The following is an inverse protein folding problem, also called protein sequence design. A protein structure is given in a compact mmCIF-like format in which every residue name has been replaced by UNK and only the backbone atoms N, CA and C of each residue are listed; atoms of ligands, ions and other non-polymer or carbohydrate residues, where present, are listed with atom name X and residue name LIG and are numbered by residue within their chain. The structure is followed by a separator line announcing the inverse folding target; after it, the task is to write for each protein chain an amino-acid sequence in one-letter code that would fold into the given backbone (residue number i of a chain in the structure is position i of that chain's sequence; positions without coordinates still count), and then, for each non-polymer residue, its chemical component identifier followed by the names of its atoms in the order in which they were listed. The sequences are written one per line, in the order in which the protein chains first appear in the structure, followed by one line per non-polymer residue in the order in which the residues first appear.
data_IF_187805479692
#
_entry.id   IF_187805479692
#
_cell.length_a   1.000
_cell.length_b   1.000
_cell.length_c   1.000
_cell.angle_alpha   90.00
_cell.angle_beta   90.00
_cell.angle_gamma   90.00
#
_symmetry.space_group_name_H-M   'P 1'
#
loop_
_entity.id
_entity.type
_entity.pdbx_description
1 polymer ?
#
# COMPACT_ATOMS: atom_id res chain seq x y z
N UNK A 1 -4.69 5.88 33.22
CA UNK A 1 -4.47 5.26 32.14
C UNK A 1 -3.33 5.69 31.50
N UNK A 2 -3.09 6.99 31.37
CA UNK A 2 -1.85 7.79 31.52
C UNK A 2 -0.70 6.89 31.30
N UNK A 3 -0.16 6.58 32.96
CA UNK A 3 1.03 5.82 33.19
C UNK A 3 1.30 4.82 32.71
N UNK A 4 0.58 3.94 31.83
CA UNK A 4 0.46 2.99 31.35
C UNK A 4 1.31 2.95 29.91
N UNK A 5 0.85 3.67 29.55
CA UNK A 5 1.31 4.13 27.87
C UNK A 5 2.81 4.80 27.53
N UNK A 6 2.73 5.83 28.92
CA UNK A 6 3.87 6.57 28.68
C UNK A 6 5.10 5.12 29.40
N UNK A 7 5.04 4.17 30.34
CA UNK A 7 5.97 3.25 30.40
C UNK A 7 6.12 2.57 29.33
N UNK A 8 5.50 2.25 28.14
CA UNK A 8 5.38 1.49 27.30
C UNK A 8 6.06 2.27 26.11
N UNK A 9 5.55 3.80 26.16
CA UNK A 9 6.56 4.63 24.98
C UNK A 9 8.52 4.39 25.50
N UNK A 10 8.51 4.30 27.08
CA UNK A 10 10.25 4.53 27.16
C UNK A 10 10.95 3.13 27.24
N UNK A 11 10.27 2.38 26.77
CA UNK A 11 10.39 0.62 26.43
C UNK A 11 10.94 0.55 24.91
N UNK A 12 10.18 1.28 24.06
CA UNK A 12 10.31 0.79 22.33
C UNK A 12 11.93 1.65 21.76
N UNK A 13 11.98 0.53 21.28
CA UNK A 13 13.30 0.60 20.68
C UNK A 13 13.21 0.51 19.08
N UNK A 14 14.26 1.16 18.69
CA UNK A 14 14.07 1.25 17.10
C UNK A 14 14.82 -0.05 16.77
N UNK A 15 13.62 -0.70 15.57
CA UNK A 15 13.94 -2.06 15.16
C UNK A 15 12.82 -2.67 14.01
N UNK A 16 12.93 -3.73 13.76
CA UNK A 16 12.11 -4.74 13.06
C UNK A 16 10.72 -5.33 13.99
N UNK A 17 9.47 -4.95 13.61
CA UNK A 17 8.60 -5.57 14.17
C UNK A 17 7.39 -5.89 13.27
N UNK A 18 6.71 -7.22 13.82
CA UNK A 18 5.69 -7.49 13.12
C UNK A 18 4.07 -7.30 14.14
N UNK A 19 3.17 -6.77 12.58
CA UNK A 19 2.01 -6.69 13.20
C UNK A 19 1.29 -7.82 13.46
N UNK A 20 0.54 -7.90 14.58
CA UNK A 20 -0.67 -8.74 15.02
C UNK A 20 -1.82 -8.63 14.75
N UNK A 21 -1.92 -7.46 13.95
CA UNK A 21 -3.19 -7.02 14.19
C UNK A 21 -3.10 -6.35 12.66
N UNK A 22 -3.87 -6.04 11.74
CA UNK A 22 -4.34 -5.23 10.46
C UNK A 22 -4.09 -3.64 11.27
N UNK A 23 -3.03 -2.90 10.61
CA UNK A 23 -2.97 -1.42 11.12
C UNK A 23 -3.10 -0.47 9.98
N UNK A 24 -3.38 0.84 10.63
CA UNK A 24 -3.48 1.79 9.57
C UNK A 24 -2.46 2.51 9.81
N UNK A 25 -1.92 3.12 8.39
CA UNK A 25 -0.53 3.79 8.66
C UNK A 25 -0.58 5.36 8.06
N UNK A 26 -0.47 6.79 8.60
CA UNK A 26 -0.82 7.47 8.56
C UNK A 26 0.17 8.26 7.58
N UNK A 27 0.11 9.42 6.68
CA UNK A 27 1.11 10.02 6.07
C UNK A 27 1.64 11.13 7.00
N UNK A 28 1.04 11.50 8.14
CA UNK A 28 1.66 12.39 8.81
C UNK A 28 1.37 12.38 10.14
N UNK A 29 2.20 12.69 10.98
CA UNK A 29 2.26 12.16 12.54
C UNK A 29 0.77 12.77 13.57
N UNK A 30 0.01 13.80 12.38
CA UNK A 30 -1.32 13.38 13.41
C UNK A 30 -2.37 12.43 13.36
N UNK A 31 -1.91 11.59 12.37
CA UNK A 31 -2.64 10.32 11.99
C UNK A 31 -4.10 11.01 11.45
N UNK A 32 -4.00 11.45 10.62
CA UNK A 32 -5.36 12.31 10.16
C UNK A 32 -5.98 11.50 8.41
N UNK A 33 -4.77 11.36 8.39
CA UNK A 33 -4.97 10.89 6.61
C UNK A 33 -4.60 9.69 6.36
N UNK A 34 -4.85 8.16 6.34
CA UNK A 34 -4.32 7.34 6.08
C UNK A 34 -3.44 7.07 4.78
N UNK A 35 -2.56 6.78 4.92
CA UNK A 35 -1.69 6.16 3.68
C UNK A 35 -1.52 5.51 3.07
N UNK A 36 -1.42 4.00 3.73
CA UNK A 36 -1.90 2.67 3.84
C UNK A 36 -2.22 2.02 5.04
N UNK A 37 -2.15 0.80 4.80
CA UNK A 37 -2.17 -0.29 5.92
C UNK A 37 -1.73 -1.38 6.40
N UNK A 38 -1.06 -2.29 7.05
CA UNK A 38 -0.61 -2.94 7.29
C UNK A 38 -1.16 -3.98 7.60
N UNK A 39 -1.25 -5.22 6.93
CA UNK A 39 -2.29 -6.15 7.07
C UNK A 39 -0.92 -7.05 8.35
N UNK A 40 -2.20 -8.10 9.17
CA UNK A 40 -1.94 -8.78 10.41
C UNK A 40 -0.39 -9.68 8.89
N UNK A 41 0.65 -9.75 10.25
CA UNK A 41 1.66 -10.50 9.74
C UNK A 41 2.80 -9.94 9.22
N UNK A 42 2.24 -8.37 8.89
CA UNK A 42 3.81 -7.40 7.68
C UNK A 42 4.40 -7.38 8.93
N UNK A 43 5.93 -7.26 8.40
CA UNK A 43 6.69 -6.14 9.26
C UNK A 43 6.89 -4.93 8.52
N UNK A 44 6.55 -4.09 9.56
CA UNK A 44 7.67 -2.64 9.82
C UNK A 44 8.77 -2.23 10.58
N UNK A 45 9.40 -1.30 10.39
CA UNK A 45 10.71 -0.97 11.11
C UNK A 45 9.86 0.20 11.36
N UNK A 46 10.28 0.50 13.28
CA UNK A 46 10.31 1.59 13.58
C UNK A 46 11.43 2.69 13.36
N UNK A 47 11.37 3.94 13.03
CA UNK A 47 12.63 4.70 12.57
C UNK A 47 13.73 5.42 13.71
N UNK A 48 12.26 5.89 14.76
CA UNK A 48 12.72 6.70 16.03
C UNK A 48 12.26 6.28 17.00
N UNK A 49 13.56 6.20 18.03
CA UNK A 49 13.14 6.13 19.70
C UNK A 49 12.89 7.29 20.52
N UNK A 50 11.73 7.12 20.98
CA UNK A 50 11.29 8.12 21.78
C UNK A 50 12.40 8.81 22.80
N UNK A 51 13.35 8.29 23.22
CA UNK A 51 14.60 8.33 24.32
C UNK A 51 15.95 9.05 23.62
N UNK A 52 15.99 8.80 22.18
CA UNK A 52 16.88 9.72 21.36
C UNK A 52 16.85 10.92 21.12
N UNK A 53 15.47 11.70 21.28
CA UNK A 53 15.25 12.71 21.06
C UNK A 53 15.99 13.70 22.14
N UNK A 54 15.61 13.09 23.40
CA UNK A 54 16.04 13.74 24.66
C UNK A 54 17.32 13.68 24.76
N UNK A 55 17.92 12.72 24.28
CA UNK A 55 19.84 12.56 24.95
C UNK A 55 20.72 12.79 23.78
N UNK A 56 20.47 13.57 22.82
CA UNK A 56 21.42 14.24 22.31
C UNK A 56 21.62 16.07 22.28
N UNK A 57 22.57 16.36 23.35
CA UNK A 57 22.74 17.71 23.45
C UNK A 57 23.55 17.81 22.33
N UNK A 58 23.19 18.00 20.93
CA UNK A 58 24.01 18.62 20.29
C UNK A 58 23.08 19.55 19.14
N UNK A 59 23.48 20.34 18.45
CA UNK A 59 22.66 21.17 17.45
C UNK A 59 21.53 20.34 17.02
N UNK A 60 19.88 20.72 16.94
CA UNK A 60 19.39 19.65 16.11
C UNK A 60 19.59 19.96 14.68
N UNK A 61 20.36 19.12 14.01
CA UNK A 61 19.79 19.09 12.86
C UNK A 61 18.32 18.59 12.23
N UNK A 62 17.85 19.47 11.38
CA UNK A 62 16.38 20.23 11.13
C UNK A 62 16.00 18.60 10.71
N UNK A 63 15.14 18.14 11.79
CA UNK A 63 14.88 17.30 11.77
C UNK A 63 13.12 17.51 12.70
N UNK A 64 12.14 18.03 12.38
CA UNK A 64 11.17 19.11 13.08
C UNK A 64 11.46 17.94 14.06
N UNK A 65 11.15 18.66 15.32
CA UNK A 65 10.43 18.40 16.76
C UNK A 65 8.84 17.41 16.25
N UNK A 66 8.95 16.71 16.95
CA UNK A 66 7.30 16.17 17.14
C UNK A 66 6.38 17.18 18.04
N UNK A 67 6.12 17.88 17.12
CA UNK A 67 5.13 19.55 17.87
C UNK A 67 4.04 18.37 18.82
N UNK A 68 4.23 19.31 20.27
CA UNK A 68 3.57 19.07 21.13
C UNK A 68 2.14 19.60 20.74
N UNK A 69 1.19 19.27 19.55
CA UNK A 69 -0.04 19.92 19.73
C UNK A 69 -0.96 19.13 20.67
N UNK A 70 -1.48 19.79 21.34
CA UNK A 70 -2.93 20.08 21.81
C UNK A 70 -4.08 19.47 21.01
N UNK A 71 -3.93 18.83 20.12
CA UNK A 71 -4.83 18.63 18.89
C UNK A 71 -5.49 17.01 19.46
N UNK A 72 -6.50 16.87 19.77
CA UNK A 72 -6.64 15.76 19.95
C UNK A 72 -6.50 14.19 18.94
N UNK A 73 -5.52 14.23 18.62
CA UNK A 73 -4.37 13.18 17.92
C UNK A 73 -3.17 12.99 18.68
N UNK A 74 -3.20 11.64 19.27
CA UNK A 74 -2.15 10.97 19.89
C UNK A 74 -1.07 10.83 18.94
N UNK A 75 -0.12 10.61 20.23
CA UNK A 75 1.46 10.61 19.50
C UNK A 75 1.87 9.76 19.00
N UNK A 76 2.55 9.68 17.75
CA UNK A 76 2.41 8.69 16.61
C UNK A 76 4.05 8.22 16.54
N UNK A 77 4.42 7.50 15.97
CA UNK A 77 5.99 6.95 15.68
C UNK A 77 5.72 6.80 14.15
N UNK A 78 7.21 7.48 13.38
CA UNK A 78 7.62 6.69 12.15
C UNK A 78 7.84 5.56 12.05
N UNK A 79 7.42 4.74 10.77
CA UNK A 79 7.62 3.59 10.40
C UNK A 79 8.09 3.54 8.87
N UNK A 80 8.31 2.31 8.70
CA UNK A 80 7.94 2.22 6.80
C UNK A 80 8.65 0.46 6.77
N UNK A 81 7.17 0.29 6.44
CA UNK A 81 6.94 -0.90 5.66
C UNK A 81 8.00 -1.98 5.25
N UNK A 82 8.86 -3.31 5.87
CA UNK A 82 10.07 -4.07 5.42
C UNK A 82 9.29 -4.44 3.94
N UNK A 83 7.98 -5.17 3.83
CA UNK A 83 8.04 -5.43 2.27
C UNK A 83 8.07 -4.87 1.19
N UNK A 84 7.82 -3.24 1.29
CA UNK A 84 7.25 -2.39 0.20
C UNK A 84 8.58 -1.14 -0.02
N UNK A 85 9.31 -0.74 1.61
CA UNK A 85 10.03 0.23 2.04
C UNK A 85 9.05 1.15 1.92
N UNK A 86 7.70 1.53 2.16
CA UNK A 86 6.68 2.63 2.15
C UNK A 86 6.63 2.98 3.40
N UNK A 87 7.10 4.35 3.48
CA UNK A 87 7.07 5.36 4.75
C UNK A 87 5.93 5.79 5.71
N UNK A 88 5.69 5.58 6.71
CA UNK A 88 4.46 7.07 7.59
C UNK A 88 4.47 6.69 8.53
N UNK A 89 3.49 6.84 9.45
CA UNK A 89 2.86 7.05 11.15
C UNK A 89 2.35 6.32 11.16
N UNK A 90 2.39 5.44 12.40
CA UNK A 90 1.94 4.95 13.41
C UNK A 90 1.30 5.62 14.87
N UNK A 91 0.17 5.12 14.80
CA UNK A 91 -0.52 5.64 16.32
C UNK A 91 0.42 4.68 17.27
N UNK A 92 0.65 5.47 18.58
CA UNK A 92 0.77 5.04 19.86
C UNK A 92 0.21 3.93 20.57
N UNK A 93 -1.26 4.51 20.60
CA UNK A 93 -2.18 3.41 20.79
C UNK A 93 -2.01 2.29 20.18
N UNK A 94 -1.21 1.95 18.85
CA UNK A 94 -1.64 0.66 18.20
C UNK A 94 0.20 -0.23 18.31
N UNK A 95 1.13 0.78 19.28
CA UNK A 95 1.99 -0.17 19.99
C UNK A 95 1.84 -1.74 20.33
N UNK A 96 1.09 -1.73 21.30
CA UNK A 96 0.54 -3.14 21.99
C UNK A 96 -0.03 -4.42 21.03
N UNK A 97 0.18 -3.72 19.37
CA UNK A 97 -0.52 -5.01 18.35
C UNK A 97 0.62 -5.18 17.41
N UNK A 98 1.69 -4.60 18.06
CA UNK A 98 3.51 -4.67 17.20
C UNK A 98 4.14 -5.82 18.32
N UNK A 99 4.74 -6.62 17.33
CA UNK A 99 5.79 -8.00 18.11
C UNK A 99 6.94 -7.65 17.72
N UNK A 100 8.47 -7.22 18.60
CA UNK A 100 9.14 -7.37 18.04
C UNK A 100 9.50 -8.88 17.23
N UNK A 101 10.29 -8.48 16.15
CA UNK A 101 11.38 -9.57 15.42
C UNK A 101 12.11 -10.01 15.58
N UNK A 102 11.92 -11.70 16.03
CA UNK A 102 13.59 -11.90 15.68
C UNK A 102 14.28 -12.49 14.62
N UNK A 103 13.56 -12.49 13.48
CA UNK A 103 14.00 -13.26 12.11
C UNK A 103 13.29 -11.94 11.37
N UNK A 104 14.03 -11.16 11.24
CA UNK A 104 14.45 -9.77 9.71
C UNK A 104 12.95 -10.36 8.66
N UNK A 105 12.72 -9.39 8.56
CA UNK A 105 12.00 -10.13 6.63
C UNK A 105 13.01 -10.32 5.90
N UNK A 106 12.60 -11.61 4.98
CA UNK A 106 13.43 -11.34 3.62
C UNK A 106 12.57 -11.62 2.54
N UNK A 107 12.83 -10.99 2.11
CA UNK A 107 11.52 -10.59 0.51
C UNK A 107 11.91 -12.12 -0.42
N UNK A 108 10.82 -12.39 -1.16
CA UNK A 108 11.06 -14.06 -1.77
C UNK A 108 11.20 -13.27 -3.24
N UNK A 109 11.88 -13.73 -3.90
CA UNK A 109 12.29 -13.64 -5.12
C UNK A 109 11.32 -14.93 -5.85
N UNK A 110 11.17 -14.59 -7.37
CA UNK A 110 10.06 -15.03 -8.09
C UNK A 110 10.43 -14.86 -9.50
N UNK A 111 10.77 -15.91 -10.06
CA UNK A 111 11.09 -16.13 -11.92
C UNK A 111 9.88 -15.66 -12.71
N UNK A 112 10.05 -14.96 -13.93
CA UNK A 112 8.84 -14.72 -14.64
C UNK A 112 8.11 -15.44 -14.69
N UNK A 113 8.41 -16.48 -14.68
CA UNK A 113 7.76 -17.81 -15.08
C UNK A 113 6.63 -18.42 -13.89
N UNK A 114 7.07 -18.58 -12.66
CA UNK A 114 6.14 -18.59 -11.42
C UNK A 114 5.72 -17.54 -11.08
N UNK A 115 5.87 -16.29 -11.44
CA UNK A 115 4.91 -15.39 -11.32
C UNK A 115 3.81 -15.53 -12.45
N UNK A 116 3.36 -16.00 -13.77
CA UNK A 116 3.08 -15.88 -14.65
C UNK A 116 1.90 -17.52 -13.74
N UNK A 117 2.66 -18.33 -13.75
CA UNK A 117 1.86 -19.49 -12.69
C UNK A 117 0.71 -18.60 -12.15
N UNK A 118 1.25 -17.72 -11.19
CA UNK A 118 0.56 -17.26 -10.06
C UNK A 118 -0.86 -16.59 -10.48
N UNK A 119 -0.51 -15.50 -11.82
CA UNK A 119 -1.52 -14.68 -12.37
C UNK A 119 -3.05 -14.95 -12.26
N UNK A 120 -3.45 -16.22 -12.75
CA UNK A 120 -5.43 -16.61 -12.35
C UNK A 120 -5.19 -16.64 -10.93
N UNK A 121 -4.61 -16.53 -9.96
CA UNK A 121 -4.68 -16.43 -8.44
C UNK A 121 -4.77 -14.99 -7.74
N UNK A 122 -4.11 -14.06 -8.87
CA UNK A 122 -4.26 -12.82 -8.52
C UNK A 122 -5.69 -12.10 -9.00
N UNK A 123 -5.84 -12.61 -10.31
CA UNK A 123 -6.82 -12.65 -10.40
C UNK A 123 -8.26 -12.55 -9.63
N UNK A 124 -8.86 -14.46 -9.27
CA UNK A 124 -9.29 -14.67 -8.72
C UNK A 124 -9.76 -13.68 -7.38
N UNK A 125 -8.48 -13.51 -6.86
CA UNK A 125 -8.39 -12.28 -5.53
C UNK A 125 -8.93 -11.18 -6.02
N UNK A 126 -9.24 -10.33 -7.01
CA UNK A 126 -9.40 -9.20 -6.93
C UNK A 126 -11.14 -9.83 -7.64
N UNK A 127 -11.73 -10.42 -8.06
CA UNK A 127 -12.66 -10.86 -8.41
C UNK A 127 -13.67 -11.52 -6.55
N UNK A 128 -12.95 -11.95 -6.21
CA UNK A 128 -13.66 -12.74 -4.81
C UNK A 128 -14.17 -10.93 -3.76
N UNK A 129 -12.51 -10.23 -4.21
CA UNK A 129 -12.89 -8.97 -3.70
C UNK A 129 -13.84 -7.84 -4.10
N UNK A 130 -14.29 -8.05 -5.18
CA UNK A 130 -15.29 -7.56 -5.63
C UNK A 130 -16.67 -8.28 -5.69
N UNK A 131 -17.28 -9.20 -4.97
CA UNK A 131 -18.04 -9.91 -4.30
C UNK A 131 -18.47 -9.77 -3.15
N UNK A 132 -17.65 -9.13 -2.38
CA UNK A 132 -18.00 -8.95 -0.73
C UNK A 132 -18.37 -7.28 -0.93
N UNK A 133 -19.71 -7.10 0.09
CA UNK A 133 -19.58 -5.33 0.40
C UNK A 133 -18.74 -4.69 0.22
N UNK A 134 -18.02 -3.51 -0.51
CA UNK A 134 -17.03 -2.75 -0.50
C UNK A 134 -17.18 -1.59 -0.64
N UNK A 135 -16.63 -0.40 -0.64
CA UNK A 135 -16.06 1.19 -0.63
C UNK A 135 -14.60 1.41 -1.20
N UNK A 136 -14.31 2.52 -1.77
CA UNK A 136 -13.48 3.11 -2.44
C UNK A 136 -13.16 3.51 -0.46
N UNK A 137 -11.48 3.31 -0.42
CA UNK A 137 -10.94 3.47 1.03
C UNK A 137 -9.76 4.12 0.21
N UNK A 138 -9.35 5.49 0.68
CA UNK A 138 -8.27 5.76 0.36
C UNK A 138 -7.15 5.13 1.21
N UNK A 139 -5.85 4.92 0.80
CA UNK A 139 -4.74 4.30 1.63
C UNK A 139 -5.22 2.79 1.75
N UNK A 140 -6.05 2.32 1.84
CA UNK A 140 -6.74 0.81 1.56
C UNK A 140 -6.01 0.15 1.04
N UNK A 141 -5.82 -1.28 1.58
CA UNK A 141 -4.93 -2.33 1.57
C UNK A 141 -5.37 -3.81 2.08
N UNK A 142 -6.78 -3.26 2.99
CA UNK A 142 -6.82 -4.32 3.98
C UNK A 142 -7.86 -4.51 3.61
N UNK A 143 -8.49 -6.33 2.84
CA UNK A 143 -10.31 -5.86 2.67
C UNK A 143 -10.83 -5.80 3.81
N UNK A 144 -12.11 -5.21 3.54
CA UNK A 144 -13.12 -5.21 2.27
C UNK A 144 -12.50 -3.88 1.47
N UNK A 145 -12.25 -3.21 1.78
CA UNK A 145 -12.28 -1.74 1.43
C UNK A 145 -11.11 -1.55 1.03
N UNK A 146 -10.47 -1.12 -0.42
CA UNK A 146 -9.52 -0.91 -1.59
C UNK A 146 -9.43 0.44 -1.47
N UNK A 147 -8.10 1.09 -1.63
CA UNK A 147 -7.92 2.32 -3.41
C UNK A 147 -7.40 1.35 -4.48
N UNK A 148 -7.33 1.75 -5.34
CA UNK A 148 -6.83 1.02 -6.68
C UNK A 148 -5.25 0.64 -6.89
N UNK A 149 -4.07 1.23 -5.74
CA UNK A 149 -3.04 0.30 -6.14
C UNK A 149 -2.75 -0.78 -4.44
N UNK A 150 -3.78 -0.34 -3.82
CA UNK A 150 -4.06 -0.86 -2.65
C UNK A 150 -4.07 -2.64 -2.99
N UNK A 151 -5.61 -2.52 -3.63
CA UNK A 151 -6.64 -3.92 -4.35
C UNK A 151 -5.12 -4.88 -5.34
N UNK A 152 -4.19 -4.07 -6.06
CA UNK A 152 -3.28 -4.62 -6.73
C UNK A 152 -2.35 -5.22 -5.70
N UNK A 153 -1.69 -4.52 -4.87
CA UNK A 153 -0.95 -4.54 -3.45
C UNK A 153 -1.30 -6.13 -3.16
N UNK A 154 -2.50 -6.04 -2.47
CA UNK A 154 -3.21 -7.21 -1.71
C UNK A 154 -3.22 -8.15 -2.50
N UNK A 155 -3.89 -8.04 -4.30
CA UNK A 155 -3.72 -9.44 -4.85
C UNK A 155 -2.66 -9.87 -5.27
N UNK A 156 -1.36 -9.30 -5.88
CA UNK A 156 -0.43 -9.82 -5.89
C UNK A 156 0.54 -10.50 -4.16
N UNK A 157 -0.08 -9.28 -3.62
CA UNK A 157 0.64 -10.08 -1.55
C UNK A 157 -0.08 -11.14 -1.56
N UNK A 158 -1.38 -11.85 -1.80
CA UNK A 158 -1.82 -12.91 -1.97
C UNK A 158 -1.38 -14.10 -2.22
N UNK A 159 -0.29 -14.14 -2.96
CA UNK A 159 0.25 -15.42 -3.96
C UNK A 159 1.56 -15.29 -3.47
N UNK A 160 2.38 -14.62 -2.45
CA UNK A 160 3.36 -14.17 -2.08
C UNK A 160 4.44 -12.98 -2.82
N UNK A 161 3.79 -12.21 -4.05
CA UNK A 161 4.53 -11.31 -4.50
C UNK A 161 4.45 -10.13 -3.84
N UNK A 162 5.63 -9.36 -4.04
CA UNK A 162 5.29 -7.92 -3.46
C UNK A 162 5.59 -6.87 -4.72
N UNK A 163 4.59 -5.80 -4.54
CA UNK A 163 4.77 -5.28 -5.66
C UNK A 163 4.61 -3.88 -5.02
N UNK A 164 5.33 -2.35 -5.20
CA UNK A 164 5.07 -0.67 -4.98
C UNK A 164 3.94 -0.55 -4.75
N UNK A 165 3.58 0.20 -2.99
CA UNK A 165 2.22 0.45 -2.70
C UNK A 165 1.52 1.47 -3.57
N UNK A 166 2.11 2.99 -4.30
CA UNK A 166 1.59 4.00 -5.36
C UNK A 166 1.49 3.52 -6.48
N UNK A 167 0.27 4.20 -7.01
CA UNK A 167 -0.12 3.23 -8.73
C UNK A 167 1.43 3.74 -9.56
N UNK A 168 1.50 5.10 -9.16
CA UNK A 168 3.08 5.69 -10.15
C UNK A 168 3.92 4.92 -9.80
N UNK A 169 4.48 4.19 -8.75
CA UNK A 169 5.52 3.24 -8.33
C UNK A 169 5.43 1.90 -8.84
N UNK A 170 3.79 1.49 -9.43
CA UNK A 170 4.34 -0.15 -9.80
C UNK A 170 4.03 0.24 -10.79
N UNK A 171 3.58 1.43 -12.02
CA UNK A 171 4.04 1.54 -13.39
C UNK A 171 5.27 1.86 -13.61
N UNK A 172 6.11 2.53 -12.16
CA UNK A 172 7.54 2.51 -12.61
C UNK A 172 8.53 1.17 -12.34
N UNK A 173 8.29 0.46 -11.49
CA UNK A 173 8.35 -1.26 -11.31
C UNK A 173 8.20 -2.11 -12.40
N UNK A 174 6.88 -1.58 -13.34
CA UNK A 174 6.38 -2.46 -14.26
C UNK A 174 7.52 -2.92 -15.11
N UNK A 175 7.23 -4.03 -16.34
CA UNK A 175 7.78 -3.75 -17.33
C UNK A 175 6.87 -3.58 -18.64
N UNK A 176 7.30 -2.28 -19.04
CA UNK A 176 6.03 -1.62 -20.12
C UNK A 176 6.01 -2.47 -21.09
N UNK A 177 4.95 -2.36 -21.55
CA UNK A 177 3.94 -3.52 -22.50
C UNK A 177 3.57 -2.35 -23.54
N UNK A 178 3.37 -3.24 -24.48
CA UNK A 178 2.26 -2.11 -25.94
C UNK A 178 0.64 -2.26 -25.35
N UNK A 179 -0.09 -1.59 -25.37
CA UNK A 179 -1.48 -1.94 -24.90
C UNK A 179 -2.29 -3.05 -25.89
N UNK A 180 -1.88 -3.26 -27.07
CA UNK A 180 -1.84 -4.62 -28.07
C UNK A 180 -1.18 -5.69 -27.51
N UNK A 181 -0.55 -5.96 -26.45
CA UNK A 181 0.32 -6.94 -26.03
C UNK A 181 -0.72 -7.49 -24.10
N UNK A 182 -1.40 -6.85 -23.89
CA UNK A 182 -1.72 -7.01 -22.91
C UNK A 182 -2.56 -8.50 -22.68
N UNK A 183 -2.15 -8.75 -21.41
CA UNK A 183 -2.63 -10.31 -20.83
C UNK A 183 -3.14 -10.35 -19.81
N UNK A 184 -4.11 -11.30 -19.49
CA UNK A 184 -4.67 -11.44 -18.39
C UNK A 184 -3.82 -11.45 -17.16
N UNK A 185 -3.66 -10.40 -16.18
CA UNK A 185 -3.16 -10.12 -15.11
C UNK A 185 -1.60 -9.43 -15.35
N UNK A 186 -2.04 -8.03 -16.38
CA UNK A 186 -1.39 -7.16 -16.77
C UNK A 186 -1.70 -5.66 -16.03
N UNK A 187 -1.00 -4.69 -15.58
CA UNK A 187 -1.55 -3.74 -15.18
C UNK A 187 -1.95 -2.69 -16.23
N UNK A 188 -2.81 -1.72 -15.86
CA UNK A 188 -3.24 -0.68 -16.78
C UNK A 188 -3.14 0.45 -15.80
N UNK A 189 -2.14 1.55 -16.47
CA UNK A 189 -2.02 2.71 -15.90
C UNK A 189 -3.22 3.73 -16.51
N UNK A 190 -3.34 4.81 -15.58
CA UNK A 190 -4.22 6.06 -16.50
C UNK A 190 -3.53 6.96 -15.13
N UNK A 191 -3.63 8.29 -15.93
CA UNK A 191 -3.29 9.44 -15.45
C UNK A 191 -2.61 10.52 -16.32
N UNK A 192 -2.86 11.57 -16.36
CA UNK A 192 -2.12 12.59 -17.49
C UNK A 192 -0.64 12.80 -17.37
N UNK A 193 0.16 13.05 -16.23
CA UNK A 193 1.14 13.48 -15.90
C UNK A 193 2.13 12.19 -15.32
N UNK A 194 1.69 11.43 -14.37
CA UNK A 194 2.00 10.43 -13.87
C UNK A 194 0.63 9.35 -13.56
N UNK A 195 0.67 8.41 -13.33
CA UNK A 195 0.03 7.17 -13.18
C UNK A 195 -0.66 7.64 -11.59
N UNK A 196 -2.05 8.03 -11.74
CA UNK A 196 -2.45 8.14 -10.37
C UNK A 196 -3.67 7.43 -10.34
N UNK A 197 -4.14 6.39 -11.03
CA UNK A 197 -5.18 5.01 -11.17
C UNK A 197 -4.61 3.77 -11.86
N UNK A 198 -4.63 2.60 -11.22
CA UNK A 198 -4.33 1.06 -11.43
C UNK A 198 -5.55 0.17 -11.45
N UNK A 199 -5.82 -0.71 -12.42
CA UNK A 199 -6.17 -1.63 -12.56
C UNK A 199 -5.57 -3.02 -13.11
N UNK A 200 -6.01 -3.88 -13.12
CA UNK A 200 -5.78 -5.25 -13.49
C UNK A 200 -6.34 -5.59 -14.77
N UNK A 201 -5.49 -6.10 -16.30
CA UNK A 201 -6.41 -6.44 -16.75
C UNK A 201 -6.63 -8.07 -17.08
N UNK A 202 -8.04 -8.13 -17.44
CA UNK A 202 -8.91 -9.38 -17.28
C UNK A 202 -8.52 -10.37 -19.00
N UNK A 203 -9.68 -9.84 -19.73
CA UNK A 203 -9.16 -10.17 -20.92
C UNK A 203 -10.43 -9.04 -21.72
N UNK A 204 -10.46 -9.14 -23.52
CA UNK A 204 -11.41 -8.86 -24.36
C UNK A 204 -11.72 -6.90 -23.91
N UNK A 205 -10.19 -6.39 -23.49
CA UNK A 205 -10.39 -4.85 -23.02
C UNK A 205 -11.05 -4.54 -21.49
N UNK A 206 -11.49 -5.88 -21.00
CA UNK A 206 -11.75 -5.33 -19.49
C UNK A 206 -10.82 -5.18 -18.49
N UNK A 207 -11.08 -4.58 -17.62
CA UNK A 207 -10.35 -4.62 -16.66
C UNK A 207 -10.98 -4.57 -15.09
N UNK A 208 -10.57 -5.01 -13.82
CA UNK A 208 -10.91 -4.28 -12.48
C UNK A 208 -10.12 -3.43 -11.88
N UNK A 209 -10.92 -2.76 -10.99
CA UNK A 209 -9.72 -1.61 -10.12
C UNK A 209 -10.79 -1.32 -8.86
N UNK A 210 -10.57 -0.51 -8.09
CA UNK A 210 -11.45 0.38 -7.05
C UNK A 210 -11.18 1.41 -7.38
N UNK A 211 -11.97 2.46 -7.83
CA UNK A 211 -12.43 3.29 -7.76
C UNK A 211 -13.10 4.70 -7.09
N UNK A 212 -12.61 5.63 -6.96
CA UNK A 212 -13.94 6.32 -5.57
C UNK A 212 -14.86 7.08 -6.49
N UNK A 213 -15.74 7.33 -5.18
CA UNK A 213 -17.47 7.81 -5.47
C UNK A 213 -17.34 9.15 -6.38
N UNK A 214 -16.24 9.87 -6.17
CA UNK A 214 -16.30 11.05 -7.91
C UNK A 214 -15.78 10.82 -8.87
N UNK A 215 -15.78 8.99 -9.08
CA UNK A 215 -14.98 8.56 -10.76
C UNK A 215 -16.29 7.45 -10.49
N UNK A 216 -16.85 7.06 -9.94
CA UNK A 216 -18.15 6.97 -10.43
C UNK A 216 -18.55 5.39 -9.42
N UNK A 217 -17.48 4.38 -9.76
CA UNK A 217 -17.85 3.54 -8.77
C UNK A 217 -18.22 3.16 -7.62
N UNK A 218 -17.34 3.86 -6.65
CA UNK A 218 -17.31 3.69 -5.77
C UNK A 218 -16.95 2.67 -4.66
N UNK A 219 -15.88 1.81 -5.10
CA UNK A 219 -15.20 0.51 -4.57
C UNK A 219 -15.04 -0.13 -6.33
N UNK A 220 -15.10 -1.73 -5.99
CA UNK A 220 -14.31 -2.44 -7.03
C UNK A 220 -15.20 -2.75 -7.97
N UNK A 221 -14.75 -2.41 -9.32
CA UNK A 221 -16.02 -3.36 -10.45
C UNK A 221 -14.56 -3.15 -11.41
N UNK A 222 -15.69 -3.92 -12.69
CA UNK A 222 -14.97 -3.93 -13.87
C UNK A 222 -15.41 -2.80 -14.79
N UNK A 223 -13.94 -2.40 -15.56
CA UNK A 223 -14.70 -1.35 -16.65
C UNK A 223 -14.04 -1.65 -17.95
N UNK A 224 -14.08 -0.82 -18.83
CA UNK A 224 -13.94 -1.61 -20.63
C UNK A 224 -12.85 -0.56 -20.90
N UNK A 225 -11.60 -0.77 -21.90
CA UNK A 225 -10.84 0.04 -22.52
C UNK A 225 -11.31 0.63 -23.87
N UNK A 226 -12.40 1.48 -23.64
CA UNK A 226 -13.45 1.51 -24.75
C UNK A 226 -13.68 2.94 -24.35
N UNK A 227 -13.77 4.01 -25.40
CA UNK A 227 -14.83 4.71 -25.72
C UNK A 227 -16.24 4.31 -26.20
N UNK A 228 -16.23 3.73 -26.34
CA UNK A 228 -17.72 2.99 -26.68
C UNK A 228 -18.57 2.76 -25.38
N UNK A 229 -18.31 2.70 -24.52
CA UNK A 229 -19.28 2.29 -23.30
C UNK A 229 -19.53 3.34 -22.30
N UNK A 230 -19.96 3.02 -21.18
CA UNK A 230 -20.38 4.27 -19.54
C UNK A 230 -19.25 5.27 -19.78
N UNK A 231 -20.00 6.48 -19.76
CA UNK A 231 -19.18 7.52 -19.27
C UNK A 231 -17.92 7.55 -18.04
N UNK A 232 -18.10 6.15 -17.65
CA UNK A 232 -16.85 6.41 -16.37
C UNK A 232 -15.71 4.92 -16.88
N UNK A 233 -16.50 4.22 -17.56
CA UNK A 233 -15.10 3.71 -18.54
C UNK A 233 -14.43 4.41 -19.57
N UNK A 234 -15.09 5.41 -20.24
CA UNK A 234 -14.84 6.86 -21.47
C UNK A 234 -13.91 7.75 -20.82
N UNK A 235 -14.35 7.89 -19.41
CA UNK A 235 -13.29 9.33 -18.90
C UNK A 235 -11.99 8.23 -18.20
N UNK A 236 -11.84 7.06 -17.77
CA UNK A 236 -10.75 6.06 -17.56
C UNK A 236 -9.96 5.62 -19.05
N UNK A 237 -10.50 5.83 -19.83
CA UNK A 237 -10.14 5.78 -20.93
C UNK A 237 -9.32 6.73 -22.11
N UNK A 238 -9.81 7.84 -21.63
CA UNK A 238 -9.15 8.98 -21.77
C UNK A 238 -8.00 9.27 -21.19
N UNK A 239 -7.78 9.00 -20.19
CA UNK A 239 -6.59 9.22 -18.94
C UNK A 239 -5.59 7.57 -19.61
N UNK A 240 -6.08 7.01 -20.66
CA UNK A 240 -4.96 5.53 -20.40
C UNK A 240 -3.86 5.95 -20.98
N UNK A 241 -2.89 5.67 -19.70
CA UNK A 241 -1.12 6.18 -20.25
C UNK A 241 -0.33 5.15 -20.18
N UNK A 242 -0.67 4.06 -20.22
CA UNK A 242 0.15 2.78 -20.51
C UNK A 242 -0.25 1.40 -20.06
N UNK A 243 0.48 0.61 -20.18
CA UNK A 243 0.41 -0.94 -19.38
C UNK A 243 2.02 -1.32 -18.83
N UNK A 244 1.95 -2.72 -18.11
CA UNK A 244 2.89 -2.89 -17.56
C UNK A 244 2.63 -4.68 -16.94
N UNK A 245 3.96 -5.07 -16.98
CA UNK A 245 3.59 -6.41 -16.65
C UNK A 245 4.64 -6.92 -15.21
N UNK A 246 4.28 -7.40 -14.37
CA UNK A 246 4.50 -7.83 -13.32
C UNK A 246 6.07 -9.05 -13.31
N UNK A 247 7.59 -8.92 -13.77
CA UNK A 247 7.91 -9.86 -14.04
C UNK A 247 8.80 -10.16 -12.81
N UNK A 248 8.72 -9.59 -11.81
CA UNK A 248 9.70 -9.73 -10.49
C UNK A 248 8.46 -9.58 -9.54
N UNK A 249 9.38 -10.24 -8.41
CA UNK A 249 8.73 -9.31 -6.94
C UNK A 249 9.68 -7.99 -6.57
N UNK A 250 8.86 -7.31 -5.60
CA UNK A 250 9.62 -5.95 -5.07
C UNK A 250 10.69 -6.59 -3.93
N UNK A 251 12.17 -6.09 -4.19
CA UNK A 251 12.82 -6.39 -3.33
C UNK A 251 13.12 -5.31 -2.65
N UNK A 252 12.87 -4.76 -1.20
CA UNK A 252 13.22 -3.79 -0.54
C UNK A 252 15.04 -3.15 -0.45
N UNK A 253 15.29 -2.10 -0.74
CA UNK A 253 16.50 -1.29 -0.39
C UNK A 253 16.81 -1.54 0.47
N UNK A 254 16.38 -1.67 1.78
CA UNK A 254 16.88 -1.66 3.32
C UNK A 254 17.78 -2.53 3.66
N UNK A 255 18.97 -2.30 3.84
CA UNK A 255 20.07 -3.02 4.45
C UNK A 255 19.83 -2.61 6.07
#
# INVERSE_FOLDING_TARGET
MSSNLEFKIQNFKSGEYQCLADLNIYDSPSCERLATQAATGRHLWVTSNYQDVETRGGEPARMTAFPTHQATGGASVQVCLCEDDYPGWLSLSDFSLLQPCTVPYKAKTFSESEIKKRLPEVIAFTQKAMQQSNYYLWGGTVGPNYDCSGLMQAAFASVGIRIPRDAYQQEAFSQPIAITELQPGDLVFFGFQKATHVGLYLANGCYIHSSGKDKGRNGIAIDSLSEQEDEISQSYYQQLRGAGRVVKSYEPQRR
#
